data_IF_956959398149
#
_entry.id   IF_956959398149
#
_cell.length_a   1.000
_cell.length_b   1.000
_cell.length_c   1.000
_cell.angle_alpha   90.00
_cell.angle_beta   90.00
_cell.angle_gamma   90.00
#
_symmetry.space_group_name_H-M   'P 1'
#
loop_
_entity.id
_entity.type
_entity.pdbx_description
1 polymer ?
#
# COMPACT_ATOMS: atom_id res chain seq x y z
N UNK A 1 2.19 -13.54 25.22
CA UNK A 1 2.01 -12.44 24.33
C UNK A 1 2.03 -12.59 22.62
N UNK A 2 0.24 -12.88 22.41
CA UNK A 2 0.59 -13.36 20.83
C UNK A 2 0.93 -12.08 19.69
N UNK A 3 2.12 -11.99 19.23
CA UNK A 3 2.33 -10.94 18.12
C UNK A 3 1.46 -11.77 16.96
N UNK A 4 0.38 -11.10 16.66
CA UNK A 4 -0.53 -10.90 15.68
C UNK A 4 0.09 -11.11 14.67
N UNK A 5 0.30 -11.82 13.81
CA UNK A 5 1.04 -12.34 12.68
C UNK A 5 0.33 -11.36 11.39
N UNK A 6 0.05 -10.13 11.45
CA UNK A 6 -0.49 -9.26 10.26
C UNK A 6 -0.01 -9.22 9.37
N UNK A 7 1.50 -10.02 8.82
CA UNK A 7 2.25 -10.72 7.50
C UNK A 7 1.20 -11.14 6.72
N UNK A 8 0.87 -10.33 6.07
CA UNK A 8 -0.17 -10.43 4.25
C UNK A 8 -1.64 -9.99 4.45
N UNK A 9 -2.15 -9.37 5.55
CA UNK A 9 -3.33 -8.27 6.46
C UNK A 9 -3.38 -6.85 5.35
N UNK A 10 -3.85 -6.95 4.42
CA UNK A 10 -4.42 -5.82 3.42
C UNK A 10 -5.64 -4.86 3.80
N UNK A 11 -5.81 -3.85 4.34
CA UNK A 11 -6.71 -3.00 4.73
C UNK A 11 -7.31 -2.39 3.13
N UNK A 12 -7.98 -2.09 2.64
CA UNK A 12 -8.51 -1.82 1.74
C UNK A 12 -9.76 -0.36 2.19
N UNK A 13 -9.43 1.07 1.92
CA UNK A 13 -10.11 2.36 2.07
C UNK A 13 -10.48 2.54 0.92
N UNK A 14 -11.87 1.87 0.11
CA UNK A 14 -12.17 2.61 -1.22
C UNK A 14 -13.84 3.54 -1.05
N UNK A 15 -14.08 4.20 -1.81
CA UNK A 15 -15.50 4.64 -1.29
C UNK A 15 -16.00 4.25 -2.68
N UNK A 16 -15.67 3.56 -3.89
CA UNK A 16 -16.42 2.95 -5.29
C UNK A 16 -16.08 1.38 -4.46
N UNK A 17 -17.17 0.82 -4.36
CA UNK A 17 -17.69 -0.47 -4.21
C UNK A 17 -17.11 -1.92 -4.88
N UNK A 18 -16.99 -1.23 -6.40
CA UNK A 18 -16.96 -1.59 -7.71
C UNK A 18 -15.00 -1.96 -7.70
N UNK A 19 -14.46 -0.76 -7.72
CA UNK A 19 -13.34 -0.55 -7.27
C UNK A 19 -13.00 -1.80 -6.29
N UNK A 20 -13.44 -1.33 -4.94
CA UNK A 20 -13.16 -2.30 -3.76
C UNK A 20 -13.33 -3.37 -4.08
N UNK A 21 -14.39 -3.81 -4.51
CA UNK A 21 -14.19 -5.30 -4.64
C UNK A 21 -13.19 -6.18 -5.66
N UNK A 22 -13.20 -5.11 -7.02
CA UNK A 22 -11.35 -5.66 -7.70
C UNK A 22 -10.77 -5.66 -7.05
N UNK A 23 -9.68 -4.77 -6.39
CA UNK A 23 -8.54 -4.59 -6.02
C UNK A 23 -8.79 -5.48 -4.41
N UNK A 24 -9.93 -6.19 -3.87
CA UNK A 24 -9.85 -7.30 -3.08
C UNK A 24 -9.81 -8.33 -3.20
N UNK A 25 -10.56 -8.63 -4.62
CA UNK A 25 -9.67 -9.81 -5.72
C UNK A 25 -8.22 -10.04 -6.03
N UNK A 26 -8.04 -8.85 -6.28
CA UNK A 26 -6.34 -8.80 -6.65
C UNK A 26 -5.71 -9.38 -5.10
N UNK A 27 -5.59 -8.92 -4.35
CA UNK A 27 -5.26 -9.23 -2.79
C UNK A 27 -5.32 -10.49 -2.61
N UNK A 28 -6.31 -11.26 -2.73
CA UNK A 28 -6.98 -12.76 -2.41
C UNK A 28 -5.97 -13.51 -3.47
N UNK A 29 -5.98 -13.05 -4.74
CA UNK A 29 -5.51 -13.28 -5.93
C UNK A 29 -3.70 -14.24 -5.71
N UNK A 30 -2.82 -12.59 -5.09
CA UNK A 30 -1.70 -12.84 -4.62
C UNK A 30 -1.46 -13.00 -3.46
N UNK A 31 -2.38 -14.05 -2.55
CA UNK A 31 -2.15 -15.21 -1.64
C UNK A 31 -1.83 -13.80 -0.21
N UNK A 32 -2.78 -12.79 -0.12
CA UNK A 32 -3.07 -11.97 0.76
C UNK A 32 -4.13 -12.08 1.54
N UNK A 33 -4.26 -11.67 2.13
CA UNK A 33 -5.94 -11.14 2.72
C UNK A 33 -6.07 -9.82 3.26
N UNK A 34 -7.53 -9.74 2.91
CA UNK A 34 -8.01 -8.34 2.88
C UNK A 34 -8.78 -8.79 4.20
N UNK A 35 -8.36 -7.76 5.24
CA UNK A 35 -9.06 -7.07 6.47
C UNK A 35 -9.78 -6.05 6.43
N UNK A 36 -11.19 -5.94 6.73
CA UNK A 36 -11.65 -4.29 7.37
C UNK A 36 -11.27 -3.57 7.58
N UNK A 37 -10.64 -3.59 8.72
CA UNK A 37 -9.89 -2.79 9.33
C UNK A 37 -8.62 -2.81 10.22
N UNK A 38 -7.56 -2.51 10.61
CA UNK A 38 -6.25 -2.42 11.02
C UNK A 38 -6.70 -3.72 12.69
N UNK A 39 -5.87 -4.04 12.79
CA UNK A 39 -4.71 -3.86 12.42
C UNK A 39 -3.99 -4.66 11.03
N UNK A 40 -2.99 -4.00 10.34
CA UNK A 40 -2.68 -4.25 8.76
C UNK A 40 -1.43 -4.30 8.29
N UNK A 41 -0.39 -4.92 7.80
CA UNK A 41 0.41 -4.66 7.03
C UNK A 41 0.73 -4.18 5.85
N UNK A 42 -0.01 -3.75 4.94
CA UNK A 42 -0.42 -2.68 4.02
C UNK A 42 -1.82 -2.35 3.95
N UNK A 43 -2.34 -0.93 3.47
CA UNK A 43 -3.13 -0.25 2.99
C UNK A 43 -3.39 0.07 2.15
N UNK A 44 -4.73 0.00 1.22
CA UNK A 44 -4.42 0.79 0.03
C UNK A 44 -5.91 2.09 0.38
N UNK A 45 -5.46 3.05 0.30
CA UNK A 45 -6.52 4.20 0.39
C UNK A 45 -6.88 5.27 -0.91
N UNK A 46 -8.10 5.22 -0.98
CA UNK A 46 -9.00 5.80 -2.15
C UNK A 46 -8.46 7.77 -1.86
N UNK A 47 -7.88 8.66 -2.37
CA UNK A 47 -7.79 10.01 -2.44
C UNK A 47 -9.44 10.47 -2.73
N UNK A 48 -9.60 11.51 -1.69
CA UNK A 48 -10.37 12.56 -2.37
C UNK A 48 -11.34 12.55 -1.37
N UNK A 49 -11.07 13.20 -0.13
CA UNK A 49 -11.14 13.80 1.09
C UNK A 49 -10.02 13.68 2.31
N UNK A 50 -10.29 15.08 3.13
CA UNK A 50 -9.32 15.40 4.07
C UNK A 50 -8.72 14.28 4.69
N UNK A 51 -10.04 13.79 5.13
CA UNK A 51 -10.32 12.66 6.25
C UNK A 51 -9.38 11.30 5.83
N UNK A 52 -9.34 11.37 4.23
CA UNK A 52 -8.20 10.19 4.28
C UNK A 52 -6.96 10.80 4.07
N UNK A 53 -6.45 11.40 4.24
CA UNK A 53 -4.97 12.32 4.50
C UNK A 53 -4.80 11.86 6.08
N UNK A 54 -5.68 12.53 6.39
CA UNK A 54 -5.81 11.76 7.86
C UNK A 54 -5.35 10.48 8.53
N UNK A 55 -6.18 9.99 7.82
CA UNK A 55 -5.92 8.02 7.68
C UNK A 55 -4.67 7.71 6.90
N UNK A 56 -4.05 8.24 6.47
CA UNK A 56 -2.65 7.91 5.69
C UNK A 56 -1.93 8.00 7.01
N UNK A 57 -1.53 9.26 7.40
CA UNK A 57 -0.74 9.75 8.78
C UNK A 57 -0.53 8.60 9.62
N UNK A 58 -1.78 8.57 10.10
CA UNK A 58 -2.06 7.75 11.20
C UNK A 58 -1.64 6.11 11.12
N UNK A 59 -1.97 5.45 9.17
CA UNK A 59 -1.56 4.41 9.09
C UNK A 59 0.35 4.46 8.98
N UNK A 60 1.05 5.31 8.44
CA UNK A 60 2.13 5.26 8.64
C UNK A 60 2.82 5.55 9.55
N UNK A 61 2.15 6.91 10.98
CA UNK A 61 2.98 6.93 11.91
C UNK A 61 2.77 5.06 12.54
N UNK A 62 1.61 4.30 12.28
CA UNK A 62 1.77 3.24 13.00
C UNK A 62 2.45 1.80 12.41
N UNK A 63 3.50 2.47 11.26
CA UNK A 63 3.98 1.83 10.57
C UNK A 63 3.90 0.66 9.24
N UNK A 64 2.22 1.36 8.80
CA UNK A 64 1.41 0.35 7.59
C UNK A 64 2.39 1.01 6.69
N UNK A 65 2.85 0.29 5.73
CA UNK A 65 2.67 0.28 4.15
C UNK A 65 1.50 1.15 3.56
N UNK A 66 1.45 1.98 3.38
CA UNK A 66 0.31 2.48 2.26
C UNK A 66 0.26 2.99 0.81
N UNK A 67 -0.59 2.26 0.28
CA UNK A 67 -0.57 2.95 -0.68
C UNK A 67 -1.66 3.57 -1.64
N UNK A 68 -1.83 4.68 -1.65
CA UNK A 68 -2.95 5.93 -2.13
C UNK A 68 -2.84 5.98 -3.66
N UNK A 69 -3.88 5.96 -3.95
CA UNK A 69 -4.36 6.18 -5.23
C UNK A 69 -5.79 7.21 -5.33
N UNK A 70 -5.63 8.67 -6.48
CA UNK A 70 -6.46 8.89 -6.98
C UNK A 70 -6.79 9.29 -8.29
N UNK A 71 -7.95 10.23 -8.44
CA UNK A 71 -8.04 10.87 -10.06
C UNK A 71 -6.63 11.45 -10.39
N UNK A 72 -6.00 10.60 -11.47
CA UNK A 72 -5.11 11.47 -12.40
C UNK A 72 -5.34 13.10 -12.47
N UNK A 73 -6.06 13.50 -12.37
CA UNK A 73 -6.35 15.56 -12.28
C UNK A 73 -6.08 16.03 -10.96
N UNK A 74 -6.11 15.31 -10.08
CA UNK A 74 -5.77 15.64 -8.57
C UNK A 74 -3.94 15.30 -7.97
N UNK A 75 -3.67 16.70 -8.60
CA UNK A 75 -1.83 16.15 -8.55
C UNK A 75 -1.73 17.01 -7.07
N UNK A 76 -2.13 17.93 -6.51
CA UNK A 76 -2.31 17.99 -5.03
C UNK A 76 -2.32 17.05 -4.25
N UNK A 77 -3.55 16.36 -4.54
CA UNK A 77 -3.62 15.56 -3.46
C UNK A 77 -2.77 13.99 -3.25
N UNK A 78 -2.22 13.82 -4.68
CA UNK A 78 -1.48 12.73 -4.47
C UNK A 78 0.09 13.59 -4.16
N UNK A 79 0.07 14.38 -3.63
CA UNK A 79 1.34 15.20 -3.54
C UNK A 79 1.38 15.18 -1.92
N UNK A 80 0.03 15.44 -1.42
CA UNK A 80 0.12 15.52 0.11
C UNK A 80 -0.04 14.55 0.28
N UNK A 81 -0.44 13.56 0.06
CA UNK A 81 -0.51 11.59 -0.07
C UNK A 81 0.92 11.58 0.10
N UNK A 82 2.24 11.97 -0.74
CA UNK A 82 3.47 11.05 -0.44
C UNK A 82 4.39 12.12 0.54
N UNK A 83 4.07 13.03 0.89
CA UNK A 83 4.08 13.76 2.16
C UNK A 83 3.91 13.25 3.18
N UNK A 84 2.51 12.86 2.87
CA UNK A 84 2.18 11.77 4.89
C UNK A 84 3.11 10.67 4.45
N UNK A 85 3.61 10.09 3.60
CA UNK A 85 4.53 9.24 3.30
C UNK A 85 3.53 7.72 3.21
N UNK A 86 2.69 7.51 2.13
CA UNK A 86 2.58 7.11 1.23
C UNK A 86 2.80 6.76 -0.06
N UNK A 87 2.63 6.05 -0.45
CA UNK A 87 3.09 6.09 -2.33
C UNK A 87 2.03 6.26 -2.71
N UNK A 88 1.95 7.21 -3.83
CA UNK A 88 0.75 7.88 -4.25
C UNK A 88 0.92 7.08 -5.50
N UNK A 89 -0.14 7.23 -6.62
CA UNK A 89 -0.32 6.51 -7.36
C UNK A 89 -1.76 6.96 -8.09
N UNK A 90 -2.14 7.52 -9.52
CA UNK A 90 -2.88 7.36 -10.02
C UNK A 90 -4.15 6.28 -10.63
N UNK A 91 -4.86 6.08 -10.36
CA UNK A 91 -6.07 5.12 -10.44
C UNK A 91 -5.53 3.67 -11.50
N UNK A 92 -5.07 4.23 -12.93
CA UNK A 92 -4.68 3.16 -14.50
C UNK A 92 -3.35 2.59 -13.27
N UNK A 93 -2.49 3.25 -12.80
CA UNK A 93 -1.89 2.45 -11.71
C UNK A 93 -1.48 1.48 -10.93
N UNK A 94 -2.89 1.54 -10.32
CA UNK A 94 -2.46 0.92 -8.94
C UNK A 94 -2.85 -0.17 -9.50
N UNK A 95 -3.44 -0.86 -10.08
CA UNK A 95 -2.99 -2.65 -10.15
C UNK A 95 -1.84 -3.13 -10.34
N UNK A 96 -1.10 -2.24 -10.93
CA UNK A 96 0.26 -2.47 -11.23
C UNK A 96 1.33 -2.27 -10.06
N UNK A 97 1.05 -1.04 -9.14
CA UNK A 97 1.65 -0.98 -8.00
C UNK A 97 1.75 -1.68 -6.65
N UNK A 98 -0.28 -2.38 -6.80
CA UNK A 98 -0.05 -3.34 -5.91
C UNK A 98 0.30 -4.74 -6.09
N UNK A 99 0.48 -5.44 -7.51
CA UNK A 99 0.77 -6.36 -8.03
C UNK A 99 2.82 -6.29 -7.54
N UNK A 100 3.49 -5.45 -7.99
CA UNK A 100 4.81 -5.20 -7.73
C UNK A 100 4.80 -4.58 -6.15
N UNK A 101 4.12 -4.45 -5.20
CA UNK A 101 4.09 -4.82 -3.65
C UNK A 101 3.80 -5.67 -2.93
N UNK A 102 2.88 -6.63 -3.40
CA UNK A 102 2.27 -7.35 -2.72
C UNK A 102 3.02 -8.69 -3.06
N UNK A 103 3.97 -8.80 -4.83
CA UNK A 103 4.77 -10.02 -4.98
C UNK A 103 5.71 -9.84 -4.89
N UNK A 104 6.83 -8.44 -4.26
CA UNK A 104 7.89 -8.21 -3.45
C UNK A 104 7.40 -9.32 -2.13
N UNK A 105 7.56 -10.09 -2.31
CA UNK A 105 7.99 -11.09 -0.65
C UNK A 105 9.35 -10.21 -0.91
N UNK A 106 9.45 -9.38 0.95
CA UNK A 106 10.70 -9.11 1.38
C UNK A 106 11.85 -10.19 1.04
N UNK A 107 12.59 -10.23 0.07
CA UNK A 107 13.99 -10.93 0.31
C UNK A 107 14.59 -10.73 1.36
N UNK A 108 14.30 -11.42 2.72
CA UNK A 108 15.46 -11.50 3.50
C UNK A 108 16.47 -11.37 3.14
N UNK A 109 16.83 -10.37 3.98
CA UNK A 109 18.69 -10.54 3.47
C UNK A 109 18.99 -11.06 2.26
N UNK A 110 19.41 -10.40 1.21
CA UNK A 110 20.16 -10.88 -0.13
C UNK A 110 21.70 -10.14 -0.15
N UNK A 111 23.01 -11.04 0.54
CA UNK A 111 24.03 -10.54 0.36
C UNK A 111 24.52 -9.35 -0.59
N UNK A 112 25.24 -8.37 -0.24
CA UNK A 112 25.65 -7.20 -1.28
C UNK A 112 27.05 -8.17 -2.02
N UNK A 113 26.48 -7.72 -3.01
CA UNK A 113 27.69 -8.35 -4.26
C UNK A 113 28.81 -7.93 -3.76
N UNK A 114 29.86 -8.78 -3.78
CA UNK A 114 31.00 -8.41 -3.13
C UNK A 114 31.75 -7.66 -4.43
N UNK A 115 32.23 -6.38 -4.01
CA UNK A 115 32.79 -5.35 -4.80
C UNK A 115 33.88 -5.47 -5.72
N UNK A 116 33.67 -5.24 -7.00
CA UNK A 116 34.91 -5.29 -8.08
C UNK A 116 35.78 -5.03 -7.43
N UNK A 117 36.86 -5.68 -8.09
CA UNK A 117 38.34 -5.66 -7.66
C UNK A 117 38.67 -4.44 -8.60
N UNK A 118 39.36 -3.81 -8.26
CA UNK A 118 39.94 -2.45 -9.18
C UNK A 118 41.02 -3.16 -9.83
N UNK A 119 40.98 -3.04 -11.38
CA UNK A 119 41.97 -3.31 -12.06
C UNK A 119 42.44 -1.70 -12.68
#
# INVERSE_FOLDING_TARGET
MSILRTEGAVAVFARDLFFRARIEALVEQLGRHVVRDTPASFAVVELGSPQQIERIHRLTEAGTRVLAFGSHVDADSLRTAREAGAVAVPNSRLEAALRTFLTVTPAADGPVPPGRPAS
#
